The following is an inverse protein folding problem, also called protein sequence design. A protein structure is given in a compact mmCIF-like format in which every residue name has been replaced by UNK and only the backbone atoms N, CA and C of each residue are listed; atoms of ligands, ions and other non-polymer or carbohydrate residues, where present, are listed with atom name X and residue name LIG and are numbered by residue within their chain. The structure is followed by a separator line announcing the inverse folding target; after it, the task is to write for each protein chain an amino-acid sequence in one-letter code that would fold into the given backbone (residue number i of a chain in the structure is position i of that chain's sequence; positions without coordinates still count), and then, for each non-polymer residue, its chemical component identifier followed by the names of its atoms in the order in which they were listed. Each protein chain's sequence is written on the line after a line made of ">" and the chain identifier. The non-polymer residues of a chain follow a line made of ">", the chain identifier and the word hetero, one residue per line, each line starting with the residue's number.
data_IF_582183439760
#
_entry.id   IF_582183439760
#
_cell.length_a   1.000
_cell.length_b   1.000
_cell.length_c   1.000
_cell.angle_alpha   90.00
_cell.angle_beta   90.00
_cell.angle_gamma   90.00
#
_symmetry.space_group_name_H-M   'P 1'
#
loop_
_entity.id
_entity.type
_entity.pdbx_description
1 polymer ?
#
# COMPACT_ATOMS: atom_id res chain seq x y z
N UNK A 1 9.34 3.14 12.14
CA UNK A 1 8.09 3.79 11.18
C UNK A 1 7.55 4.89 12.66
N UNK A 2 6.64 5.55 11.25
CA UNK A 2 5.18 6.04 12.36
C UNK A 2 4.19 5.27 11.85
N UNK A 3 3.20 5.40 12.73
CA UNK A 3 1.72 4.68 12.96
C UNK A 3 1.12 4.31 11.28
N UNK A 4 0.65 3.84 10.73
CA UNK A 4 -0.45 2.51 11.07
C UNK A 4 0.21 1.43 11.29
N UNK A 5 -0.13 0.44 12.10
CA UNK A 5 0.41 -0.60 13.05
C UNK A 5 1.14 -0.28 14.53
N UNK A 6 1.36 -1.36 14.98
CA UNK A 6 1.97 -1.47 16.15
C UNK A 6 3.24 -1.70 16.68
N UNK A 7 3.77 -2.35 15.98
CA UNK A 7 5.74 -2.75 15.48
C UNK A 7 6.32 -1.61 15.87
N UNK A 8 6.08 0.05 15.46
CA UNK A 8 6.43 0.96 16.21
C UNK A 8 7.10 1.26 17.80
N UNK A 9 6.16 0.55 18.53
CA UNK A 9 5.86 0.89 19.89
C UNK A 9 6.89 -0.79 20.86
N UNK A 10 7.47 -1.45 19.86
CA UNK A 10 7.80 -2.95 19.86
C UNK A 10 8.95 -2.50 20.32
N UNK A 11 9.54 -3.56 21.49
CA UNK A 11 11.04 -3.01 22.16
C UNK A 11 12.12 -3.08 21.04
N UNK A 12 13.22 -2.39 20.86
CA UNK A 12 14.06 -3.07 19.95
C UNK A 12 15.08 -3.92 20.38
N UNK A 13 15.10 -5.27 19.79
CA UNK A 13 15.96 -6.26 19.64
C UNK A 13 14.87 -7.49 20.19
N UNK A 14 13.17 -7.23 19.64
CA UNK A 14 12.68 -8.16 19.70
C UNK A 14 12.79 -8.91 18.53
N UNK A 15 12.88 -10.17 18.76
CA UNK A 15 12.75 -11.19 17.43
C UNK A 15 11.49 -11.65 17.14
N UNK A 16 11.03 -11.49 15.79
CA UNK A 16 9.60 -11.74 15.24
C UNK A 16 10.29 -12.20 14.25
N UNK A 17 9.16 -13.57 13.73
CA UNK A 17 9.24 -14.20 12.15
C UNK A 17 8.37 -13.45 11.27
N UNK A 18 8.95 -14.12 10.05
CA UNK A 18 8.50 -13.37 8.72
C UNK A 18 7.19 -12.75 8.67
N UNK A 19 6.53 -14.25 8.76
CA UNK A 19 4.68 -14.11 8.64
C UNK A 19 4.13 -13.46 9.73
N UNK A 20 4.66 -13.16 10.50
CA UNK A 20 4.11 -12.09 11.86
C UNK A 20 4.45 -10.48 11.04
N UNK A 21 5.30 -10.58 10.54
CA UNK A 21 5.58 -9.07 9.87
C UNK A 21 4.61 -8.88 9.11
N UNK A 22 4.27 -9.95 7.82
CA UNK A 22 3.91 -9.92 6.78
C UNK A 22 2.40 -9.82 7.21
N UNK A 23 1.84 -10.58 8.16
CA UNK A 23 0.39 -10.24 8.50
C UNK A 23 0.26 -9.45 8.88
N UNK A 24 0.85 -8.22 10.06
CA UNK A 24 1.02 -7.22 10.24
C UNK A 24 1.29 -6.10 9.36
N UNK A 25 2.37 -5.85 8.44
CA UNK A 25 2.19 -5.28 7.44
C UNK A 25 0.95 -5.38 5.93
N UNK A 26 0.25 -6.48 6.02
CA UNK A 26 -0.86 -6.35 5.28
C UNK A 26 -2.69 -6.49 5.94
N UNK A 27 -2.61 -7.08 7.19
CA UNK A 27 -3.65 -6.31 8.09
C UNK A 27 -3.71 -5.25 8.95
N UNK A 28 -2.64 -4.58 9.48
CA UNK A 28 -2.89 -3.21 9.81
C UNK A 28 -2.14 -2.25 9.40
N UNK A 29 -1.74 -2.48 7.66
CA UNK A 29 -0.89 -1.82 7.13
C UNK A 29 0.30 -1.13 8.18
N UNK A 30 0.82 -2.15 8.79
CA UNK A 30 2.22 -1.85 9.43
C UNK A 30 3.22 -1.20 9.47
N UNK A 31 3.72 0.11 8.97
CA UNK A 31 5.03 1.15 8.35
C UNK A 31 6.24 0.33 8.92
N UNK A 32 6.16 -0.14 9.94
CA UNK A 32 7.64 -0.46 10.84
C UNK A 32 7.67 -1.99 10.39
N UNK A 33 6.61 -2.83 10.21
CA UNK A 33 6.78 -4.27 9.60
C UNK A 33 6.82 -4.32 8.56
N UNK A 34 6.61 -3.06 7.41
CA UNK A 34 6.98 -3.16 5.92
C UNK A 34 8.42 -2.87 6.10
N UNK A 35 9.08 -1.91 6.60
CA UNK A 35 10.32 -1.32 7.01
C UNK A 35 11.17 -2.49 6.99
N UNK A 36 11.08 -3.23 8.20
CA UNK A 36 11.94 -4.33 8.38
C UNK A 36 11.41 -5.61 7.66
N UNK A 37 10.35 -5.74 6.36
CA UNK A 37 10.75 -6.76 5.02
C UNK A 37 11.50 -6.20 4.05
N UNK A 38 11.37 -4.81 4.12
CA UNK A 38 11.80 -4.45 3.16
C UNK A 38 13.45 -4.04 3.19
N UNK A 39 13.79 -4.02 4.65
CA UNK A 39 15.72 -3.86 5.08
C UNK A 39 15.86 -5.58 4.71
N UNK A 40 14.51 -6.70 5.22
CA UNK A 40 15.44 -7.83 5.65
C UNK A 40 15.80 -8.64 4.07
N UNK A 41 14.72 -7.80 2.51
CA UNK A 41 14.76 -8.88 1.74
C UNK A 41 15.58 -7.52 0.83
N UNK A 42 16.42 -6.49 1.22
CA UNK A 42 16.84 -5.68 0.29
C UNK A 42 16.31 -4.69 -0.67
N UNK A 43 16.36 -3.52 -0.33
CA UNK A 43 15.55 -2.01 -1.56
C UNK A 43 15.42 -2.70 -2.76
N UNK A 44 16.48 -2.85 -3.22
CA UNK A 44 16.80 -3.12 -5.22
C UNK A 44 16.17 -4.45 -5.36
N UNK A 45 15.99 -6.07 -4.63
CA UNK A 45 15.01 -7.02 -4.85
C UNK A 45 13.81 -6.78 -4.73
N UNK A 46 13.07 -5.58 -3.93
CA UNK A 46 11.88 -5.35 -3.77
C UNK A 46 11.47 -4.56 -5.42
N UNK A 47 12.81 -3.76 -5.95
CA UNK A 47 12.52 -2.70 -7.11
C UNK A 47 12.16 -3.46 -7.97
N UNK A 48 13.49 -4.79 -8.24
CA UNK A 48 13.24 -5.37 -9.29
C UNK A 48 11.48 -6.53 -9.54
N UNK A 49 10.75 -6.61 -7.95
CA UNK A 49 10.01 -7.27 -7.84
C UNK A 49 8.63 -6.12 -8.68
N UNK A 50 9.02 -5.38 -8.40
CA UNK A 50 7.80 -4.19 -9.08
C UNK A 50 7.62 -4.56 -10.58
N UNK A 51 8.49 -4.83 -11.63
CA UNK A 51 8.85 -5.38 -13.15
C UNK A 51 8.17 -7.13 -12.84
N UNK A 52 8.75 -7.72 -12.39
CA UNK A 52 7.92 -9.30 -12.04
C UNK A 52 6.83 -9.28 -11.65
N UNK A 53 5.73 -8.18 -11.12
CA UNK A 53 4.87 -8.33 -10.28
C UNK A 53 3.53 -7.41 -11.43
N UNK A 54 4.06 -6.93 -12.57
CA UNK A 54 3.57 -6.51 -13.65
C UNK A 54 3.19 -4.64 -13.54
N UNK A 55 4.24 -4.17 -12.55
CA UNK A 55 4.20 -2.69 -12.54
C UNK A 55 4.63 -2.39 -13.98
N UNK A 56 3.66 -1.26 -14.49
CA UNK A 56 3.65 -0.54 -15.97
C UNK A 56 4.99 0.21 -16.10
N UNK A 57 5.47 0.45 -14.79
CA UNK A 57 6.50 1.85 -14.55
C UNK A 57 7.14 1.93 -13.22
N UNK A 58 7.56 0.60 -13.31
CA UNK A 58 8.41 0.14 -11.99
C UNK A 58 9.67 1.32 -11.68
N UNK A 59 10.35 1.68 -12.50
CA UNK A 59 10.79 2.97 -12.18
C UNK A 59 10.68 4.50 -11.91
N UNK A 60 9.32 4.78 -11.61
CA UNK A 60 8.71 5.53 -11.49
C UNK A 60 8.63 5.31 -9.29
N UNK A 61 9.09 4.34 -8.91
CA UNK A 61 9.17 4.20 -7.47
C UNK A 61 10.72 3.91 -7.04
N UNK A 62 11.71 4.49 -8.11
CA UNK A 62 13.44 4.15 -8.07
C UNK A 62 13.51 5.69 -7.44
N UNK A 63 14.35 5.54 -6.07
CA UNK A 63 14.91 4.28 -5.17
C UNK A 63 13.83 4.21 -4.49
N UNK A 64 13.22 2.95 -4.18
CA UNK A 64 11.85 2.32 -3.65
C UNK A 64 11.97 2.89 -1.92
N UNK A 65 11.01 4.05 -1.95
CA UNK A 65 11.26 4.78 -0.76
C UNK A 65 10.75 3.69 0.60
N UNK A 66 11.04 3.62 1.87
CA UNK A 66 10.72 3.12 2.97
C UNK A 66 10.14 3.68 3.84
N UNK A 67 9.04 3.21 4.53
CA UNK A 67 7.72 4.47 5.32
C UNK A 67 8.25 5.34 6.07
N UNK A 68 10.01 4.87 6.66
CA UNK A 68 10.20 5.82 7.52
C UNK A 68 10.63 7.34 7.17
N UNK A 69 11.34 6.90 5.73
CA UNK A 69 12.04 7.57 4.99
C UNK A 69 11.03 8.60 4.67
N UNK A 70 10.03 8.43 3.77
CA UNK A 70 8.30 9.05 3.35
C UNK A 70 8.07 10.03 4.69
N UNK A 71 8.01 9.19 6.12
CA UNK A 71 7.46 10.06 7.25
C UNK A 71 8.86 11.17 7.66
N UNK A 72 10.29 10.74 7.80
CA UNK A 72 11.10 12.04 7.64
C UNK A 72 10.97 12.74 7.18
N UNK A 73 10.77 13.12 5.70
CA UNK A 73 10.70 13.86 4.47
C UNK A 73 9.50 14.96 5.23
N UNK A 74 8.40 14.17 4.63
CA UNK A 74 7.09 14.81 5.21
C UNK A 74 6.61 15.46 6.34
N UNK A 75 7.29 15.20 7.51
CA UNK A 75 7.42 15.58 8.79
C UNK A 75 8.16 16.75 9.25
N UNK A 76 9.56 16.74 8.24
CA UNK A 76 10.78 17.11 8.82
C UNK A 76 11.20 18.00 7.78
N UNK A 77 10.98 17.65 6.45
CA UNK A 77 12.00 18.58 5.83
C UNK A 77 11.04 19.51 5.10
N UNK A 78 11.46 20.94 4.52
CA UNK A 78 11.12 22.34 3.96
C UNK A 78 10.51 21.55 2.38
N UNK A 79 10.00 22.32 2.19
CA UNK A 79 9.70 22.52 0.76
C UNK A 79 10.49 22.33 -0.31
N UNK A 80 11.05 23.66 -0.12
CA UNK A 80 12.68 23.11 -0.78
C UNK A 80 13.82 22.14 -0.78
N UNK A 81 13.65 21.49 -0.21
CA UNK A 81 14.37 20.18 0.02
C UNK A 81 13.48 19.05 -0.36
N UNK A 82 11.77 19.57 -0.42
CA UNK A 82 11.34 18.21 -1.46
C UNK A 82 11.39 18.39 -2.52
N UNK A 83 11.48 19.80 -3.20
CA UNK A 83 11.39 20.15 -4.76
C UNK A 83 12.92 19.45 -5.39
N UNK A 84 13.83 19.80 -4.28
CA UNK A 84 15.42 19.19 -4.36
C UNK A 84 15.20 17.72 -4.82
N UNK A 85 15.01 16.73 -3.96
CA UNK A 85 14.72 15.84 -4.23
C UNK A 85 13.64 15.48 -5.27
N UNK A 86 12.48 15.39 -5.38
CA UNK A 86 11.87 15.18 -6.51
C UNK A 86 12.72 15.44 -7.94
N UNK A 87 13.16 16.57 -7.98
CA UNK A 87 13.78 16.75 -8.55
C UNK A 87 15.27 16.25 -9.58
N UNK A 88 16.02 15.24 -8.33
CA UNK A 88 17.21 14.59 -8.53
C UNK A 88 16.55 13.35 -9.19
N UNK A 89 18.30 12.97 -9.27
CA UNK A 89 18.24 11.36 -10.53
C UNK A 89 18.45 11.15 -9.21
N UNK A 90 17.71 9.98 -9.36
CA UNK A 90 17.71 8.51 -8.16
C UNK A 90 19.31 8.22 -7.58
N UNK A 91 20.10 8.26 -8.13
CA UNK A 91 21.59 8.11 -7.09
C UNK A 91 21.58 9.53 -6.56
N UNK A 92 21.13 10.43 -6.54
CA UNK A 92 21.21 11.91 -5.44
C UNK A 92 19.98 11.58 -4.66
N UNK A 93 18.71 11.06 -5.06
CA UNK A 93 17.53 10.62 -4.01
C UNK A 93 18.12 10.22 -3.03
N UNK A 94 19.23 8.74 -3.65
CA UNK A 94 19.31 7.71 -2.83
C UNK A 94 20.84 8.79 -1.62
N UNK A 95 21.44 9.29 -2.36
CA UNK A 95 22.43 9.65 -1.33
C UNK A 95 21.89 11.13 -0.14
N UNK A 96 20.78 11.63 -0.76
CA UNK A 96 19.72 12.64 0.12
C UNK A 96 19.34 11.63 1.26
N UNK A 97 18.55 10.43 1.11
CA UNK A 97 18.03 9.44 2.07
C UNK A 97 19.00 9.23 2.91
N UNK A 98 20.22 8.62 2.42
CA UNK A 98 21.13 8.04 3.27
C UNK A 98 21.69 9.02 4.14
N UNK A 99 22.14 10.15 4.10
CA UNK A 99 23.21 11.32 4.46
C UNK A 99 22.63 11.81 5.48
N UNK A 100 20.49 12.46 4.93
CA UNK A 100 20.09 13.63 5.77
C UNK A 100 18.64 12.87 6.54
N UNK A 101 17.97 11.70 5.98
CA UNK A 101 16.69 11.28 6.19
C UNK A 101 17.15 9.14 7.31
N UNK A 102 17.77 8.87 6.86
CA UNK A 102 18.19 7.69 7.43
C UNK A 102 18.56 7.88 9.03
N UNK A 103 19.55 8.93 9.31
CA UNK A 103 19.98 9.11 10.59
C UNK A 103 19.05 10.24 11.57
N UNK A 104 18.01 10.19 10.93
CA UNK A 104 16.63 10.98 11.70
C UNK A 104 16.03 10.03 12.46
N UNK A 105 16.04 10.49 14.00
CA UNK A 105 15.18 9.56 15.00
C UNK A 105 13.62 9.67 15.03
N UNK A 106 12.96 9.03 14.60
CA UNK A 106 11.31 9.37 14.27
C UNK A 106 10.63 8.38 15.83
N UNK A 107 9.94 9.28 16.35
CA UNK A 107 9.44 9.01 17.77
C UNK A 107 7.62 8.96 17.46
N UNK A 108 7.57 7.58 17.48
CA UNK A 108 5.70 7.48 16.80
C UNK A 108 5.04 8.14 18.09
N UNK A 109 5.43 8.35 18.76
CA UNK A 109 4.74 9.11 20.33
C UNK A 109 4.85 11.17 20.03
N UNK A 110 5.64 11.50 19.03
CA UNK A 110 5.79 13.23 18.57
C UNK A 110 4.98 13.55 17.90
N UNK A 111 3.88 13.01 17.49
CA UNK A 111 3.05 13.78 16.17
C UNK A 111 3.65 13.37 14.90
N UNK A 112 3.04 14.42 14.32
CA UNK A 112 2.89 14.33 12.77
C UNK A 112 4.20 15.48 12.15
N UNK A 113 4.63 16.19 13.36
CA UNK A 113 5.55 17.83 13.07
C UNK A 113 4.95 18.46 12.19
N UNK A 114 5.94 19.03 10.76
CA UNK A 114 5.07 19.69 9.58
C UNK A 114 4.04 19.10 8.31
N UNK A 115 3.67 17.73 9.12
CA UNK A 115 3.10 17.09 7.77
C UNK A 115 1.22 17.21 8.84
N UNK A 116 0.73 18.34 7.63
CA UNK A 116 -0.78 18.73 7.86
C UNK A 116 -1.72 19.01 7.02
N UNK A 117 -1.53 17.85 6.24
CA UNK A 117 -2.00 18.19 4.64
C UNK A 117 -1.74 16.76 3.68
N UNK A 118 -2.04 17.45 2.40
CA UNK A 118 -1.51 16.90 1.11
C UNK A 118 -0.17 17.55 1.02
N UNK A 119 0.79 16.22 0.98
CA UNK A 119 2.45 16.98 0.64
C UNK A 119 3.11 16.24 -0.09
N UNK A 120 3.41 17.05 -1.41
CA UNK A 120 4.34 16.22 -1.79
C UNK A 120 3.87 15.00 -3.07
N UNK A 121 2.77 14.75 -3.01
CA UNK A 121 1.54 13.56 -3.34
C UNK A 121 2.29 13.28 -4.57
N UNK A 122 2.36 13.93 -5.52
CA UNK A 122 2.96 13.80 -6.58
C UNK A 122 4.78 13.27 -7.05
N UNK A 123 5.29 13.42 -6.23
CA UNK A 123 6.79 13.02 -5.86
C UNK A 123 7.21 12.15 -5.00
N UNK A 124 6.41 12.35 -3.63
CA UNK A 124 6.90 11.57 -2.75
C UNK A 124 6.14 10.57 -1.90
N UNK A 125 5.95 9.71 -2.60
CA UNK A 125 4.95 8.74 -2.78
C UNK A 125 5.42 7.45 -3.11
N UNK A 126 4.79 6.06 -2.99
CA UNK A 126 4.44 5.29 -4.31
C UNK A 126 3.64 5.05 -5.20
N UNK A 127 3.81 4.93 -6.07
CA UNK A 127 2.89 5.36 -7.55
C UNK A 127 2.85 3.87 -8.37
N UNK A 128 1.58 4.09 -8.25
CA UNK A 128 1.10 2.68 -9.42
C UNK A 128 -0.49 3.06 -10.04
N UNK A 129 -0.91 2.46 -11.30
CA UNK A 129 -2.04 1.92 -11.47
C UNK A 129 -2.95 1.39 -11.09
N UNK A 130 -4.57 1.36 -11.07
CA UNK A 130 -5.17 0.56 -10.51
C UNK A 130 -5.13 -0.75 -11.82
N UNK A 131 -4.30 -0.76 -12.36
CA UNK A 131 -4.44 -1.98 -13.27
C UNK A 131 -3.04 -2.61 -12.58
N UNK A 132 -2.06 -1.67 -12.41
CA UNK A 132 -1.08 -2.44 -11.71
C UNK A 132 -1.07 -3.15 -10.02
N UNK A 133 -2.14 -2.18 -9.54
CA UNK A 133 -2.63 -2.86 -8.20
C UNK A 133 -3.53 -4.29 -8.42
N UNK A 134 -4.16 -4.10 -9.12
CA UNK A 134 -5.29 -5.28 -9.67
C UNK A 134 -3.98 -6.63 -10.09
N UNK A 135 -2.64 -6.59 -11.06
CA UNK A 135 -1.58 -7.36 -11.25
C UNK A 135 -1.18 -7.97 -10.13
N UNK A 136 -0.66 -7.02 -9.32
CA UNK A 136 0.15 -7.64 -8.29
C UNK A 136 -0.57 -8.35 -7.74
N UNK A 137 -2.07 -7.77 -6.89
CA UNK A 137 -2.54 -8.78 -6.14
C UNK A 137 -3.68 -9.95 -6.76
N UNK A 138 -3.57 -9.99 -7.93
CA UNK A 138 -3.90 -11.30 -9.18
C UNK A 138 -2.14 -12.07 -9.23
N UNK A 139 -1.75 -11.71 -9.02
CA UNK A 139 -0.64 -12.57 -9.20
C UNK A 139 -0.37 -12.92 -7.71
N UNK A 140 0.06 -12.19 -6.68
CA UNK A 140 -0.09 -12.80 -5.24
C UNK A 140 -0.89 -14.28 -4.78
N UNK A 141 -2.76 -13.69 -5.65
CA UNK A 141 -3.44 -14.49 -5.11
C UNK A 141 -2.91 -15.98 -6.04
N UNK A 142 -2.71 -15.79 -7.34
CA UNK A 142 -2.37 -17.10 -8.25
C UNK A 142 -1.30 -17.83 -7.06
N UNK A 143 0.19 -17.21 -6.71
CA UNK A 143 0.84 -17.72 -5.95
C UNK A 143 0.20 -18.58 -4.92
N UNK A 144 0.01 -18.28 -4.14
CA UNK A 144 -0.77 -18.97 -2.83
C UNK A 144 -1.65 -20.15 -3.49
N UNK A 145 -1.99 -20.22 -4.69
CA UNK A 145 -2.78 -21.85 -4.73
C UNK A 145 -1.62 -22.78 -4.88
N UNK A 146 -0.36 -22.28 -4.72
CA UNK A 146 0.82 -23.48 -4.87
C UNK A 146 0.66 -23.96 -3.84
N UNK A 147 1.59 -25.84 -3.80
CA UNK A 147 1.78 -25.88 -2.44
C UNK A 147 2.91 -25.36 -1.55
N UNK A 148 3.13 -25.30 -0.51
CA UNK A 148 3.64 -24.70 0.19
C UNK A 148 3.37 -22.67 0.35
N UNK A 149 2.65 -22.47 0.01
CA UNK A 149 2.68 -20.58 -0.68
C UNK A 149 1.27 -20.56 -0.17
N UNK A 150 0.31 -21.13 0.49
CA UNK A 150 -0.64 -21.30 0.94
C UNK A 150 -0.83 -20.37 1.54
N UNK A 151 -0.08 -19.83 2.92
CA UNK A 151 0.17 -18.81 3.73
C UNK A 151 -0.12 -17.07 2.98
N UNK A 152 0.18 -17.05 1.64
CA UNK A 152 0.37 -16.13 0.57
C UNK A 152 -1.63 -15.38 0.81
N UNK A 153 -2.02 -16.24 0.37
CA UNK A 153 -3.44 -15.93 0.31
C UNK A 153 -4.38 -15.98 1.69
N UNK A 154 -3.61 -16.47 2.93
CA UNK A 154 -4.24 -16.10 4.28
C UNK A 154 -3.84 -14.78 4.64
N UNK A 155 -2.60 -14.38 4.33
CA UNK A 155 -2.18 -13.24 4.45
C UNK A 155 -2.76 -12.20 3.92
N UNK A 156 -3.12 -12.80 2.68
CA UNK A 156 -4.15 -11.35 1.60
C UNK A 156 -5.79 -11.20 2.20
N UNK A 157 -6.10 -12.26 2.48
CA UNK A 157 -7.39 -11.98 3.18
C UNK A 157 -7.97 -11.80 4.90
N UNK A 158 -6.43 -11.30 5.78
CA UNK A 158 -6.81 -11.46 6.51
C UNK A 158 -7.62 -10.29 7.31
N UNK A 159 -7.91 -9.18 6.50
CA UNK A 159 -8.21 -8.24 6.56
C UNK A 159 -9.03 -8.07 4.92
N UNK A 160 -10.44 -7.94 5.96
CA UNK A 160 -11.81 -7.58 4.30
C UNK A 160 -12.24 -6.52 3.91
N UNK A 161 -11.78 -5.38 4.18
CA UNK A 161 -12.15 -3.95 4.65
C UNK A 161 -13.70 -3.66 4.44
N UNK A 162 -14.43 -4.47 5.03
CA UNK A 162 -15.71 -4.25 5.37
C UNK A 162 -16.85 -4.81 4.62
N UNK A 163 -15.84 -5.73 3.70
CA UNK A 163 -17.14 -6.82 2.87
C UNK A 163 -17.85 -7.71 3.82
N UNK A 164 -18.91 -7.67 4.54
CA UNK A 164 -19.98 -7.94 5.57
C UNK A 164 -20.55 -9.70 5.09
N UNK A 165 -20.96 -9.59 3.23
CA UNK A 165 -21.71 -10.81 2.85
C UNK A 165 -20.47 -11.61 2.29
N UNK A 166 -20.58 -12.57 3.76
CA UNK A 166 -19.70 -14.09 3.64
C UNK A 166 -20.55 -15.26 2.75
N UNK A 167 -21.80 -14.99 2.69
CA UNK A 167 -22.49 -16.04 1.60
C UNK A 167 -22.37 -15.89 0.41
N UNK A 168 -22.41 -14.28 0.09
CA UNK A 168 -21.54 -13.84 -1.76
C UNK A 168 -19.98 -13.99 -2.02
N UNK A 169 -19.74 -13.40 -0.52
CA UNK A 169 -17.97 -13.21 -0.70
C UNK A 169 -17.43 -14.43 0.92
N UNK A 170 -17.48 -15.78 0.26
CA UNK A 170 -16.55 -16.27 1.36
C UNK A 170 -14.79 -15.90 1.38
N UNK A 171 -14.22 -15.63 0.72
CA UNK A 171 -12.71 -15.08 0.64
C UNK A 171 -13.61 -13.47 -0.05
N UNK A 172 -12.69 -12.86 1.50
CA UNK A 172 -12.09 -11.30 0.85
C UNK A 172 -11.01 -10.93 1.13
N UNK A 173 -10.05 -10.10 0.73
CA UNK A 173 -8.75 -9.69 0.79
C UNK A 173 -9.03 -7.83 0.45
N UNK A 174 -8.11 -7.14 1.45
CA UNK A 174 -8.13 -5.59 1.04
C UNK A 174 -6.78 -4.99 1.76
N UNK A 175 -6.56 -3.89 0.42
CA UNK A 175 -5.55 -3.36 1.22
C UNK A 175 -5.82 -1.59 0.82
N UNK A 176 -5.81 -0.84 1.85
CA UNK A 176 -5.84 0.48 1.41
C UNK A 176 -4.73 1.36 2.07
N UNK A 177 -4.59 2.68 0.95
CA UNK A 177 -3.42 3.49 1.44
C UNK A 177 -3.53 4.99 1.61
N UNK A 178 -3.32 5.49 2.84
CA UNK A 178 -4.03 7.01 2.99
C UNK A 178 -2.70 7.59 3.35
N UNK A 179 -3.15 8.81 2.93
CA UNK A 179 -2.46 10.40 3.50
C UNK A 179 -3.57 11.21 3.25
N UNK A 180 -3.23 12.67 4.02
CA UNK A 180 -3.92 13.68 3.17
C UNK A 180 -3.71 13.99 1.87
N UNK A 181 -5.30 13.82 0.83
CA UNK A 181 -4.95 13.92 -0.18
C UNK A 181 -4.69 12.50 -1.21
N UNK A 182 -4.61 11.31 -0.41
CA UNK A 182 -4.24 10.43 -1.30
C UNK A 182 -5.12 8.94 -0.71
N UNK A 183 -6.05 8.66 -1.48
CA UNK A 183 -6.67 7.58 -1.08
C UNK A 183 -6.52 6.41 -1.68
N UNK A 184 -6.39 4.89 -1.81
CA UNK A 184 -6.31 3.86 -2.34
C UNK A 184 -7.00 2.75 -1.71
N UNK A 185 -7.92 2.05 -2.55
CA UNK A 185 -8.41 0.96 -1.81
C UNK A 185 -8.50 -0.55 -3.37
N UNK A 186 -7.73 -1.38 -2.47
CA UNK A 186 -7.77 -2.37 -3.05
C UNK A 186 -8.10 -3.93 -2.61
N UNK A 187 -8.96 -4.76 -3.50
CA UNK A 187 -9.45 -5.91 -3.18
C UNK A 187 -9.20 -7.24 -3.79
N UNK A 188 -9.23 -8.08 -2.99
CA UNK A 188 -9.50 -9.33 -3.89
C UNK A 188 -11.19 -10.09 -3.67
N UNK A 189 -11.68 -10.10 -3.91
CA UNK A 189 -13.31 -11.07 -3.69
C UNK A 189 -12.91 -12.20 -4.20
N UNK A 190 -13.36 -13.59 -3.72
CA UNK A 190 -13.90 -14.86 -4.34
C UNK A 190 -15.05 -15.04 -4.12
N UNK A 191 -15.92 -15.29 -4.83
CA UNK A 191 -17.93 -15.10 -4.78
C UNK A 191 -18.28 -16.85 -4.13
N UNK A 192 -18.70 -17.04 -3.89
CA UNK A 192 -19.40 -18.20 -3.72
C UNK A 192 -19.90 -19.38 -4.39
N UNK A 193 -19.19 -19.14 -6.34
CA UNK A 193 -19.08 -19.55 -7.41
C UNK A 193 -17.76 -19.62 -8.18
N UNK A 194 -16.71 -19.33 -7.22
CA UNK A 194 -15.18 -19.13 -7.25
C UNK A 194 -14.74 -18.65 -8.30
N UNK A 195 -15.85 -17.71 -8.54
CA UNK A 195 -15.34 -16.49 -9.67
C UNK A 195 -14.46 -15.49 -8.50
N UNK A 196 -13.23 -15.22 -9.18
CA UNK A 196 -12.50 -14.24 -7.99
C UNK A 196 -12.08 -12.93 -8.92
N UNK A 197 -12.56 -11.43 -8.65
CA UNK A 197 -12.54 -10.35 -8.71
C UNK A 197 -11.39 -9.50 -8.07
N UNK A 198 -10.69 -8.86 -8.94
CA UNK A 198 -9.58 -7.61 -8.66
C UNK A 198 -10.03 -6.40 -8.79
N UNK A 199 -10.32 -5.62 -7.84
CA UNK A 199 -11.10 -3.68 -7.58
C UNK A 199 -9.95 -3.37 -7.25
N UNK A 200 -9.80 -2.09 -7.78
CA UNK A 200 -8.71 -0.91 -7.29
C UNK A 200 -9.20 0.69 -7.93
N UNK A 201 -9.31 1.12 -6.87
CA UNK A 201 -9.53 2.93 -6.88
C UNK A 201 -8.50 3.54 -6.26
N UNK A 202 -8.15 4.38 -7.04
CA UNK A 202 -7.47 5.38 -6.10
C UNK A 202 -7.59 6.54 -6.53
N UNK A 203 -7.41 7.59 -5.59
CA UNK A 203 -8.19 9.25 -5.68
C UNK A 203 -6.91 10.55 -5.48
N UNK A 204 -6.37 10.83 -5.78
CA UNK A 204 -5.61 11.70 -5.73
C UNK A 204 -5.36 13.56 -6.07
N UNK A 205 -5.21 13.86 -5.00
CA UNK A 205 -5.81 15.22 -4.72
C UNK A 205 -4.50 16.33 -3.92
N UNK A 206 -4.15 16.61 -4.92
CA UNK A 206 -3.15 17.56 -4.37
C UNK A 206 -2.98 18.79 -3.69
N UNK A 207 -4.57 19.62 -3.26
CA UNK A 207 -5.00 20.54 -2.87
C UNK A 207 -5.74 20.48 -1.86
N UNK A 208 -6.29 19.08 -1.27
CA UNK A 208 -7.61 19.10 -0.54
C UNK A 208 -7.26 17.52 0.04
N UNK A 209 -7.80 17.62 1.40
CA UNK A 209 -7.92 16.14 1.86
C UNK A 209 -8.77 15.14 1.28
N UNK A 210 -8.53 14.11 0.68
CA UNK A 210 -9.95 13.25 0.62
C UNK A 210 -10.42 12.80 1.48
N UNK A 211 -12.33 12.59 1.80
CA UNK A 211 -13.13 12.03 2.48
C UNK A 211 -12.69 10.19 2.37
N UNK A 212 -11.92 9.68 3.30
CA UNK A 212 -12.45 8.12 3.07
C UNK A 212 -13.67 7.53 2.88
N UNK A 213 -14.72 7.90 3.58
CA UNK A 213 -15.70 7.04 3.55
C UNK A 213 -16.73 7.28 2.52
N UNK A 214 -16.85 9.08 1.70
CA UNK A 214 -17.23 8.99 0.30
C UNK A 214 -16.24 8.56 -0.91
N UNK A 215 -14.89 8.13 -0.81
CA UNK A 215 -14.09 7.91 -1.65
C UNK A 215 -14.46 5.69 -1.60
N UNK A 216 -14.63 5.46 -0.11
CA UNK A 216 -15.33 4.37 -0.18
C UNK A 216 -16.48 3.86 -0.57
N UNK A 217 -17.48 4.96 -0.60
CA UNK A 217 -19.26 4.91 -0.83
C UNK A 217 -19.14 4.82 -2.64
N UNK A 218 -18.29 5.16 -3.12
CA UNK A 218 -18.51 4.77 -4.65
C UNK A 218 -17.79 3.64 -5.45
N UNK A 219 -17.44 2.70 -4.62
CA UNK A 219 -17.22 1.46 -5.01
C UNK A 219 -18.47 0.47 -4.30
N UNK A 220 -19.73 0.74 -3.73
CA UNK A 220 -20.98 0.26 -3.57
C UNK A 220 -21.54 -0.31 -4.80
N UNK A 221 -21.41 0.21 -5.59
CA UNK A 221 -22.39 -0.49 -6.58
C UNK A 221 -21.99 -0.93 -7.61
N UNK A 222 -20.42 -0.84 -7.46
CA UNK A 222 -19.44 -1.88 -8.19
C UNK A 222 -19.59 -3.43 -7.35
N UNK A 223 -19.46 -3.29 -6.03
CA UNK A 223 -19.76 -4.73 -5.55
C UNK A 223 -21.13 -4.96 -5.30
N UNK A 224 -21.97 -4.34 -5.83
CA UNK A 224 -23.68 -4.80 -5.87
C UNK A 224 -23.28 -5.55 -7.00
N UNK A 225 -22.97 -4.84 -7.80
CA UNK A 225 -22.48 -5.65 -9.71
C UNK A 225 -21.94 -6.65 -9.26
N UNK A 226 -21.38 -7.24 -8.90
CA UNK A 226 -19.91 -7.77 -8.65
C UNK A 226 -21.01 -9.36 -8.19
N UNK A 227 -21.68 -8.90 -7.45
CA UNK A 227 -22.26 -9.31 -6.37
C UNK A 227 -23.60 -10.74 -7.31
N UNK A 228 -23.88 -10.11 -8.40
CA UNK A 228 -24.75 -10.88 -8.53
C UNK A 228 -24.28 -10.88 -10.94
N UNK A 229 -22.99 -10.54 -10.80
CA UNK A 229 -22.84 -10.56 -12.67
C UNK A 229 -22.70 -12.26 -12.79
N UNK A 230 -22.98 -12.26 -14.04
CA UNK A 230 -22.75 -13.38 -15.11
C UNK A 230 -22.06 -13.64 -16.04
N UNK A 231 -21.64 -12.32 -16.51
CA UNK A 231 -20.56 -12.22 -17.65
C UNK A 231 -19.80 -10.90 -17.25
N UNK A 232 -18.54 -11.23 -18.19
CA UNK A 232 -17.78 -10.12 -17.95
C UNK A 232 -17.93 -8.83 -19.04
N UNK A 233 -18.02 -7.77 -18.78
CA UNK A 233 -18.36 -6.31 -18.98
C UNK A 233 -20.06 -6.13 -18.76
N UNK A 234 -21.06 -6.55 -18.02
CA UNK A 234 -22.32 -6.22 -17.96
C UNK A 234 -22.43 -5.27 -16.79
N UNK A 235 -21.46 -5.09 -16.13
CA UNK A 235 -21.45 -4.05 -14.95
C UNK A 235 -21.51 -3.08 -15.64
N UNK A 236 -22.25 -1.95 -15.90
CA UNK A 236 -22.67 -0.79 -16.33
C UNK A 236 -21.90 0.47 -16.11
N UNK A 237 -20.89 1.13 -16.21
CA UNK A 237 -20.42 2.50 -15.64
C UNK A 237 -21.49 3.02 -14.53
N UNK A 238 -20.80 3.44 -13.53
CA UNK A 238 -21.68 4.11 -12.84
C UNK A 238 -21.58 5.61 -13.52
N UNK A 239 -22.51 6.08 -13.56
CA UNK A 239 -23.21 7.21 -14.20
C UNK A 239 -22.83 8.59 -13.66
#
# INVERSE_FOLDING_TARGET
>A
SMPSGDYAWVNAGTVVDVQSLAEAMIWHSDNTATDHLIDFLGRENVEEAFAAYGHSDPESNFPLLMTRELFGIKMSQTALWMDRYISATDDEQARLLQEQIDPMTINPNAGWGNWNGPTAIDGIEWFASAEDLCRATASLWSMGAQPDLEPVRDILIGNRGGIEDRAAWPRAGYKGGYEAGVVNMTFVLERSDGRVFFVSAGYNQPRGAIDQSAARAELTPIFDCLGVVSEPGSCSDPE
#
